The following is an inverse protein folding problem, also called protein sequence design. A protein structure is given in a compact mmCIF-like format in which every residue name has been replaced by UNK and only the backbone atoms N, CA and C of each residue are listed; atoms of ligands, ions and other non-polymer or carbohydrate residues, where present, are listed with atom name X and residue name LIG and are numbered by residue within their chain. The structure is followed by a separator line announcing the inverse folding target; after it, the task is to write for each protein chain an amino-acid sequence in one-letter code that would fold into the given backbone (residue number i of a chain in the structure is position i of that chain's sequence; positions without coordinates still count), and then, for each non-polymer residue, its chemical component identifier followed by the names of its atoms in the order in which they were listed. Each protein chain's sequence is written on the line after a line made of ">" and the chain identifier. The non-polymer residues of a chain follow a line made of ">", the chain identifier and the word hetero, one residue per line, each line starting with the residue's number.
data_IF_385181766839
#
_entry.id   IF_385181766839
#
_cell.length_a   1.000
_cell.length_b   1.000
_cell.length_c   1.000
_cell.angle_alpha   90.00
_cell.angle_beta   90.00
_cell.angle_gamma   90.00
#
_symmetry.space_group_name_H-M   'P 1'
#
loop_
_entity.id
_entity.type
_entity.pdbx_description
1 polymer ?
#
# COMPACT_ATOMS: atom_id res chain seq x y z
N UNK A 1 -23.32 -69.75 47.21
CA UNK A 1 -22.60 -67.98 46.78
C UNK A 1 -21.21 -68.41 47.37
N UNK A 2 -20.36 -67.91 46.66
CA UNK A 2 -18.72 -68.46 46.52
C UNK A 2 -18.27 -66.81 45.76
N UNK A 3 -17.12 -66.49 45.78
CA UNK A 3 -15.64 -65.59 45.24
C UNK A 3 -15.22 -66.34 44.37
N UNK A 4 -15.00 -65.89 42.90
CA UNK A 4 -14.49 -66.59 41.96
C UNK A 4 -14.07 -65.59 40.95
N UNK A 5 -12.61 -65.02 40.37
CA UNK A 5 -11.80 -64.33 39.58
C UNK A 5 -12.55 -62.79 40.24
N UNK A 6 -12.24 -62.79 41.45
CA UNK A 6 -13.00 -60.98 42.27
C UNK A 6 -14.41 -60.95 42.59
N UNK A 7 -15.23 -61.37 41.76
CA UNK A 7 -16.56 -61.37 41.35
C UNK A 7 -17.26 -62.48 42.50
N UNK A 8 -18.67 -62.06 43.01
CA UNK A 8 -19.55 -62.96 43.45
C UNK A 8 -20.59 -63.79 42.51
N UNK A 9 -20.04 -65.28 42.95
CA UNK A 9 -20.52 -66.06 41.81
C UNK A 9 -22.25 -66.34 42.76
N UNK A 10 -22.68 -66.98 41.64
CA UNK A 10 -23.98 -67.82 42.10
C UNK A 10 -24.60 -68.80 40.93
N UNK A 11 -25.42 -69.46 41.37
CA UNK A 11 -26.08 -69.87 40.25
C UNK A 11 -26.80 -71.59 41.01
N UNK A 12 -27.08 -72.31 40.10
CA UNK A 12 -27.58 -73.90 40.06
C UNK A 12 -27.16 -74.68 39.03
N UNK A 13 -26.82 -75.86 39.35
CA UNK A 13 -25.91 -77.19 38.66
C UNK A 13 -26.70 -78.04 38.85
N UNK A 14 -27.11 -78.91 37.98
CA UNK A 14 -27.24 -80.35 37.94
C UNK A 14 -26.48 -81.62 37.00
N UNK A 15 -25.84 -82.40 37.55
CA UNK A 15 -24.70 -83.30 36.95
C UNK A 15 -25.36 -84.88 37.74
N UNK A 16 -25.93 -85.38 36.30
CA UNK A 16 -26.29 -86.66 36.16
C UNK A 16 -25.36 -87.73 35.14
N UNK A 17 -25.26 -88.82 35.38
CA UNK A 17 -24.13 -89.94 34.71
C UNK A 17 -25.71 -91.08 34.47
N UNK A 18 -25.77 -91.18 33.18
CA UNK A 18 -26.84 -92.33 32.60
C UNK A 18 -26.01 -93.49 31.95
N UNK A 19 -25.88 -94.62 32.37
CA UNK A 19 -25.13 -95.51 31.70
C UNK A 19 -23.54 -95.26 30.76
N UNK A 20 -22.78 -94.24 32.00
CA UNK A 20 -21.66 -93.64 31.00
C UNK A 20 -21.61 -92.57 30.27
N UNK A 21 -22.95 -92.28 30.21
CA UNK A 21 -22.88 -90.50 29.43
C UNK A 21 -23.56 -89.48 30.51
N UNK A 22 -22.65 -88.61 30.74
CA UNK A 22 -22.77 -87.81 31.42
C UNK A 22 -23.78 -86.63 30.80
N UNK A 23 -24.59 -85.84 31.71
CA UNK A 23 -25.54 -84.94 31.39
C UNK A 23 -25.51 -83.70 32.40
N UNK A 24 -24.83 -82.61 31.84
CA UNK A 24 -24.80 -81.49 32.71
C UNK A 24 -25.78 -80.44 32.22
N UNK A 25 -26.23 -79.37 33.41
CA UNK A 25 -27.07 -77.93 33.21
C UNK A 25 -26.97 -77.34 34.11
N UNK A 26 -26.76 -75.99 33.37
CA UNK A 26 -26.04 -75.09 34.94
C UNK A 26 -26.58 -73.89 34.44
N UNK A 27 -26.96 -72.85 35.67
CA UNK A 27 -27.24 -71.06 35.09
C UNK A 27 -26.05 -70.82 36.28
N UNK A 28 -25.28 -70.27 36.28
CA UNK A 28 -24.26 -69.27 36.63
C UNK A 28 -24.64 -68.05 36.44
N UNK A 29 -24.32 -67.08 37.80
CA UNK A 29 -24.25 -65.53 37.46
C UNK A 29 -23.02 -65.70 38.33
N UNK A 30 -22.09 -64.45 37.76
CA UNK A 30 -20.64 -64.12 38.23
C UNK A 30 -20.91 -62.46 38.59
N UNK A 31 -20.59 -61.99 39.18
CA UNK A 31 -21.15 -60.20 39.75
C UNK A 31 -20.27 -59.44 40.01
N UNK A 32 -19.88 -58.18 39.28
CA UNK A 32 -18.36 -57.89 39.99
C UNK A 32 -17.44 -58.38 39.61
N UNK A 33 -17.02 -58.92 38.85
CA UNK A 33 -15.78 -59.23 38.54
C UNK A 33 -14.83 -58.61 37.87
N UNK A 34 -13.51 -58.58 37.67
CA UNK A 34 -12.47 -57.80 37.77
C UNK A 34 -11.77 -58.53 36.09
N UNK A 35 -12.22 -57.51 34.84
CA UNK A 35 -11.93 -58.17 33.68
C UNK A 35 -11.02 -58.19 33.30
N UNK A 36 -9.53 -57.60 34.21
CA UNK A 36 -8.30 -58.20 33.88
C UNK A 36 -8.01 -59.49 34.76
N UNK A 37 -8.60 -59.90 35.89
CA UNK A 37 -8.54 -60.85 36.39
C UNK A 37 -9.24 -62.36 35.52
N UNK A 38 -10.35 -62.27 35.05
CA UNK A 38 -11.58 -62.59 34.06
C UNK A 38 -10.98 -63.05 32.82
N UNK A 39 -9.85 -62.12 32.15
CA UNK A 39 -9.20 -62.24 30.98
C UNK A 39 -7.64 -61.39 30.51
N UNK A 40 -6.77 -62.60 31.59
CA UNK A 40 -5.44 -61.52 31.86
C UNK A 40 -4.62 -62.26 29.88
N UNK A 41 -4.01 -60.78 30.27
CA UNK A 41 -3.20 -60.64 29.00
C UNK A 41 -4.28 -60.03 27.70
N UNK A 42 -5.63 -59.96 27.85
CA UNK A 42 -6.65 -59.46 26.66
C UNK A 42 -6.54 -58.32 26.93
N UNK A 43 -5.64 -57.11 27.05
CA UNK A 43 -5.62 -55.94 27.01
C UNK A 43 -7.09 -55.58 27.73
N UNK A 44 -8.19 -56.15 28.18
CA UNK A 44 -9.72 -55.26 28.77
C UNK A 44 -9.33 -55.22 30.47
N UNK A 45 -10.13 -53.67 30.50
CA UNK A 45 -10.32 -53.70 32.11
C UNK A 45 -11.33 -53.07 32.15
N UNK A 46 -11.91 -52.70 33.10
CA UNK A 46 -13.30 -52.76 34.12
C UNK A 46 -13.71 -53.38 34.71
N UNK A 47 -15.29 -53.64 34.50
CA UNK A 47 -15.82 -55.01 35.57
C UNK A 47 -17.13 -55.12 34.89
N UNK A 48 -17.35 -56.82 34.88
CA UNK A 48 -18.26 -57.09 34.40
C UNK A 48 -19.15 -57.98 35.13
N UNK A 49 -20.55 -57.85 35.37
CA UNK A 49 -21.43 -59.23 35.29
C UNK A 49 -21.63 -60.08 34.20
N UNK A 50 -21.49 -61.31 34.81
CA UNK A 50 -21.69 -62.70 33.61
C UNK A 50 -22.88 -63.16 34.30
N UNK A 51 -23.77 -63.64 33.19
CA UNK A 51 -24.70 -64.76 33.27
C UNK A 51 -24.61 -65.55 32.38
N UNK A 52 -24.46 -66.80 32.62
CA UNK A 52 -25.15 -67.50 31.53
C UNK A 52 -25.69 -69.18 32.00
N UNK A 53 -26.37 -69.76 30.78
CA UNK A 53 -26.95 -71.10 31.17
C UNK A 53 -26.91 -71.96 30.28
N UNK A 54 -26.07 -73.40 30.68
CA UNK A 54 -25.37 -73.86 29.75
C UNK A 54 -25.68 -75.18 30.09
N UNK A 55 -26.16 -75.93 28.95
CA UNK A 55 -26.30 -77.58 29.18
C UNK A 55 -25.38 -78.62 26.93
N UNK A 56 -25.26 -79.54 28.26
CA UNK A 56 -24.09 -80.91 27.41
C UNK A 56 -24.59 -82.19 28.05
N UNK A 57 -24.29 -82.96 27.13
CA UNK A 57 -24.53 -84.42 27.18
C UNK A 57 -23.33 -85.07 26.68
N UNK A 58 -22.23 -85.98 27.39
CA UNK A 58 -21.43 -86.75 26.48
C UNK A 58 -20.55 -87.84 27.51
N UNK A 59 -19.54 -88.79 27.02
CA UNK A 59 -19.27 -90.04 27.65
C UNK A 59 -17.73 -89.46 27.89
N UNK A 60 -17.24 -88.08 27.52
CA UNK A 60 -16.14 -87.43 28.16
C UNK A 60 -16.21 -86.43 28.64
N UNK A 61 -14.89 -85.58 29.01
CA UNK A 61 -15.13 -84.35 28.93
C UNK A 61 -15.04 -83.38 28.09
N UNK A 62 -14.23 -83.91 26.83
CA UNK A 62 -13.84 -83.45 25.85
C UNK A 62 -15.61 -83.59 24.80
N UNK A 63 -15.87 -84.59 25.06
CA UNK A 63 -17.51 -85.03 24.12
C UNK A 63 -18.32 -83.63 25.00
N UNK A 64 -18.39 -83.39 26.18
CA UNK A 64 -19.21 -82.43 26.79
C UNK A 64 -18.84 -81.28 26.98
N UNK A 65 -17.37 -80.92 26.14
CA UNK A 65 -17.51 -79.50 25.44
C UNK A 65 -17.62 -79.10 24.19
N UNK A 66 -17.37 -80.59 23.28
CA UNK A 66 -17.57 -80.47 22.57
C UNK A 66 -19.53 -80.51 21.69
N UNK A 67 -20.27 -81.22 22.97
CA UNK A 67 -21.73 -80.79 22.80
C UNK A 67 -22.37 -79.62 23.81
N UNK A 68 -21.22 -78.43 24.02
CA UNK A 68 -21.75 -77.95 24.90
C UNK A 68 -22.90 -76.82 23.92
N UNK A 69 -23.81 -76.62 25.02
CA UNK A 69 -24.79 -75.30 24.41
C UNK A 69 -25.14 -74.16 25.15
N UNK A 70 -25.61 -73.47 24.84
CA UNK A 70 -26.68 -72.47 25.99
C UNK A 70 -26.57 -70.98 25.33
N UNK A 71 -26.60 -70.26 26.10
CA UNK A 71 -26.82 -68.83 26.03
C UNK A 71 -26.10 -68.26 27.08
N UNK A 72 -25.76 -66.34 27.02
CA UNK A 72 -25.43 -66.12 28.63
C UNK A 72 -25.67 -64.42 27.90
N UNK A 73 -24.84 -63.24 28.50
CA UNK A 73 -24.78 -61.61 28.60
C UNK A 73 -24.11 -61.78 29.51
N UNK A 74 -22.59 -60.70 29.11
CA UNK A 74 -21.91 -60.21 30.05
C UNK A 74 -22.20 -58.67 29.63
N UNK A 75 -22.70 -57.92 31.22
CA UNK A 75 -22.86 -56.27 31.67
C UNK A 75 -21.66 -55.86 31.64
N UNK A 76 -20.76 -54.85 31.15
CA UNK A 76 -19.84 -54.55 31.34
C UNK A 76 -19.76 -53.03 31.74
N UNK A 77 -18.26 -52.58 32.42
CA UNK A 77 -18.65 -51.44 33.34
C UNK A 77 -17.51 -50.88 33.20
N UNK A 78 -16.85 -49.30 32.49
CA UNK A 78 -16.04 -48.73 32.61
C UNK A 78 -14.97 -49.61 31.69
N UNK A 79 -15.72 -50.06 30.72
CA UNK A 79 -14.73 -50.93 29.41
C UNK A 79 -13.50 -49.85 28.55
N UNK A 80 -12.54 -50.40 29.02
CA UNK A 80 -11.15 -49.90 28.36
C UNK A 80 -10.15 -51.22 27.62
N UNK A 81 -10.28 -51.00 26.43
CA UNK A 81 -9.39 -51.88 25.03
C UNK A 81 -8.07 -51.48 25.14
N UNK A 82 -7.06 -51.52 25.98
CA UNK A 82 -5.70 -51.42 25.51
C UNK A 82 -5.45 -52.20 24.09
N UNK A 83 -4.51 -50.80 23.42
CA UNK A 83 -3.59 -51.36 22.16
C UNK A 83 -4.56 -50.91 21.36
N UNK A 84 -5.43 -50.20 21.50
CA UNK A 84 -6.13 -49.23 20.62
C UNK A 84 -6.51 -47.76 20.57
N UNK A 85 -6.32 -47.42 19.87
CA UNK A 85 -5.58 -45.85 20.05
C UNK A 85 -7.31 -44.74 19.19
N UNK A 86 -7.98 -44.73 20.04
CA UNK A 86 -9.00 -43.56 19.68
C UNK A 86 -8.76 -42.20 18.92
N UNK A 87 -7.98 -41.42 19.11
CA UNK A 87 -7.19 -40.88 18.24
C UNK A 87 -5.98 -40.39 17.79
N UNK A 88 -5.44 -41.73 16.95
CA UNK A 88 -5.01 -41.50 16.07
C UNK A 88 -4.92 -41.13 15.01
N UNK A 89 -6.10 -41.13 14.18
CA UNK A 89 -6.30 -40.09 13.06
C UNK A 89 -5.52 -38.44 12.87
N UNK A 90 -5.24 -37.76 13.94
CA UNK A 90 -4.61 -36.95 13.73
C UNK A 90 -3.34 -36.89 13.28
N UNK A 91 -2.20 -38.43 14.21
CA UNK A 91 -1.06 -39.11 13.85
C UNK A 91 -1.00 -39.35 12.33
N UNK A 92 -2.07 -39.80 12.21
CA UNK A 92 -2.10 -41.36 10.80
C UNK A 92 -2.23 -39.47 9.55
N UNK A 93 -2.93 -38.59 9.66
CA UNK A 93 -2.76 -37.13 8.68
C UNK A 93 -1.47 -37.36 8.79
N UNK A 94 -1.07 -36.34 9.54
CA UNK A 94 0.29 -35.68 10.25
C UNK A 94 1.99 -36.86 9.31
N UNK A 95 1.27 -38.40 9.45
CA UNK A 95 2.38 -39.07 8.82
C UNK A 95 2.26 -38.87 6.99
N UNK A 96 1.05 -39.08 7.15
CA UNK A 96 0.53 -39.31 5.10
C UNK A 96 1.43 -37.85 4.66
N UNK A 97 0.63 -36.83 5.38
CA UNK A 97 1.23 -35.47 4.86
C UNK A 97 2.89 -34.90 4.43
N UNK A 98 3.51 -36.02 5.38
CA UNK A 98 4.73 -35.79 5.29
C UNK A 98 5.49 -36.34 3.65
N UNK A 99 4.14 -37.63 3.60
CA UNK A 99 4.72 -38.64 1.88
C UNK A 99 3.82 -37.65 1.04
N UNK A 100 3.24 -37.19 1.46
CA UNK A 100 2.31 -36.37 0.44
C UNK A 100 1.45 -36.78 -0.74
N UNK A 101 1.69 -36.80 -2.18
CA UNK A 101 1.24 -37.39 -2.92
C UNK A 101 1.08 -38.89 -3.45
N UNK A 102 2.22 -39.13 -3.05
CA UNK A 102 3.48 -40.23 -3.43
C UNK A 102 2.44 -41.69 -2.57
N UNK A 103 1.60 -41.16 -1.31
CA UNK A 103 1.09 -42.08 -0.65
C UNK A 103 0.61 -43.28 -1.14
N UNK A 104 0.76 -44.41 -0.26
CA UNK A 104 0.39 -45.86 -1.29
C UNK A 104 0.14 -47.15 -0.14
N UNK A 105 -0.51 -47.76 -0.26
CA UNK A 105 -0.63 -49.41 0.87
C UNK A 105 0.66 -49.83 1.93
N UNK A 106 2.14 -49.69 1.04
CA UNK A 106 2.92 -50.10 1.68
C UNK A 106 3.74 -48.79 2.56
N UNK A 107 3.62 -47.58 1.62
CA UNK A 107 3.99 -46.47 2.88
C UNK A 107 3.13 -46.51 4.11
N UNK A 108 1.97 -46.80 4.43
CA UNK A 108 0.90 -46.68 5.36
C UNK A 108 0.90 -47.85 6.13
N UNK A 109 1.23 -49.26 5.69
CA UNK A 109 1.48 -49.94 6.50
C UNK A 109 3.01 -49.61 7.36
N UNK A 110 3.71 -48.86 6.76
CA UNK A 110 5.02 -48.68 7.79
C UNK A 110 4.51 -47.70 8.87
N UNK A 111 3.56 -47.24 8.83
CA UNK A 111 3.38 -46.21 9.90
C UNK A 111 1.75 -46.88 10.97
N UNK A 112 1.02 -47.05 10.03
CA UNK A 112 -0.64 -46.59 10.57
C UNK A 112 -0.67 -48.14 11.69
N UNK A 113 -0.27 -49.38 11.67
CA UNK A 113 -0.11 -50.18 12.80
C UNK A 113 -0.03 -49.38 14.18
N UNK A 114 1.63 -49.00 14.02
CA UNK A 114 2.14 -48.39 15.39
C UNK A 114 1.31 -47.51 16.13
N UNK A 115 0.62 -46.34 14.98
CA UNK A 115 -0.42 -45.17 15.39
C UNK A 115 -1.63 -45.72 16.03
N UNK A 116 -1.94 -46.98 15.49
CA UNK A 116 -3.42 -47.21 15.62
C UNK A 116 -3.11 -48.38 17.16
N UNK A 117 -2.15 -49.00 17.30
CA UNK A 117 -1.80 -49.33 18.57
C UNK A 117 -1.23 -48.94 19.97
N UNK A 118 -0.45 -47.69 19.66
CA UNK A 118 -0.22 -46.42 20.98
C UNK A 118 -1.48 -46.29 21.46
N UNK A 119 -2.06 -46.66 22.17
CA UNK A 119 -3.58 -45.77 23.10
C UNK A 119 -4.31 -47.10 23.61
N UNK A 120 -5.50 -46.41 24.23
CA UNK A 120 -6.21 -47.25 24.95
C UNK A 120 -7.57 -46.49 24.67
N UNK A 121 -8.48 -47.60 24.11
CA UNK A 121 -10.23 -47.22 23.61
C UNK A 121 -10.93 -47.29 24.96
N UNK A 122 -11.22 -45.99 25.47
CA UNK A 122 -12.31 -46.11 26.36
C UNK A 122 -13.63 -46.37 25.75
N UNK A 123 -14.91 -47.17 25.72
CA UNK A 123 -15.71 -47.81 25.64
C UNK A 123 -16.95 -47.67 26.27
N UNK A 124 -16.89 -47.24 27.08
CA UNK A 124 -17.70 -47.45 28.44
C UNK A 124 -18.35 -48.39 29.55
N UNK A 125 -20.12 -48.47 29.44
CA UNK A 125 -20.40 -49.61 29.83
C UNK A 125 -21.39 -50.16 28.40
N UNK A 126 -21.13 -51.37 28.41
CA UNK A 126 -22.09 -52.04 27.68
C UNK A 126 -22.66 -52.95 27.45
N UNK A 127 -23.35 -54.02 27.29
CA UNK A 127 -23.82 -55.36 27.25
C UNK A 127 -23.71 -56.14 26.03
N UNK A 128 -22.81 -57.37 25.83
CA UNK A 128 -22.42 -58.05 25.18
C UNK A 128 -23.72 -59.28 25.18
N UNK A 129 -24.47 -59.55 24.59
CA UNK A 129 -25.15 -61.00 24.14
C UNK A 129 -24.02 -62.17 23.96
N UNK A 130 -23.97 -63.60 23.91
CA UNK A 130 -23.65 -64.50 23.93
C UNK A 130 -24.22 -65.74 23.58
N UNK A 131 -24.17 -66.31 22.52
CA UNK A 131 -24.33 -68.60 22.45
C UNK A 131 -23.06 -69.10 22.74
N UNK A 132 -23.47 -70.19 22.86
CA UNK A 132 -22.49 -71.03 22.96
C UNK A 132 -23.36 -72.21 21.89
N UNK A 133 -22.25 -73.13 21.31
CA UNK A 133 -22.67 -74.15 20.46
C UNK A 133 -21.35 -75.04 19.82
N UNK A 134 -21.59 -76.49 20.46
CA UNK A 134 -20.71 -76.93 19.55
C UNK A 134 -19.15 -76.52 20.22
N UNK A 135 -19.29 -76.94 22.02
CA UNK A 135 -18.01 -75.65 22.37
C UNK A 135 -17.26 -74.41 21.83
N UNK A 136 -17.80 -73.80 20.88
CA UNK A 136 -17.63 -72.55 20.21
C UNK A 136 -18.34 -71.27 20.73
N UNK A 137 -18.13 -70.34 21.48
CA UNK A 137 -18.43 -69.23 22.12
C UNK A 137 -18.73 -68.45 20.78
N UNK A 138 -20.04 -67.29 20.48
CA UNK A 138 -19.93 -66.48 19.31
C UNK A 138 -20.99 -65.39 20.11
N UNK A 139 -19.87 -63.98 20.26
CA UNK A 139 -20.86 -62.93 20.27
C UNK A 139 -21.33 -62.61 18.87
N UNK A 140 -22.52 -61.61 18.54
CA UNK A 140 -23.46 -60.85 17.54
C UNK A 140 -22.09 -59.76 17.52
N UNK A 141 -22.32 -59.05 16.07
CA UNK A 141 -21.20 -58.07 16.38
C UNK A 141 -21.26 -56.74 17.16
N UNK A 142 -20.49 -56.75 17.74
CA UNK A 142 -20.73 -55.80 18.79
C UNK A 142 -20.38 -54.03 18.51
N UNK A 143 -20.54 -53.01 18.66
CA UNK A 143 -20.36 -51.76 18.30
C UNK A 143 -20.40 -50.71 19.48
N UNK A 144 -18.71 -49.99 19.41
CA UNK A 144 -18.87 -49.91 20.48
C UNK A 144 -18.11 -48.19 20.23
N UNK A 145 -18.45 -47.16 20.31
CA UNK A 145 -18.15 -45.51 20.06
C UNK A 145 -17.80 -44.81 21.35
N UNK A 146 -16.80 -43.64 20.75
CA UNK A 146 -16.58 -42.72 22.14
C UNK A 146 -15.98 -41.24 20.84
N UNK A 147 -15.46 -40.31 21.70
CA UNK A 147 -15.25 -39.63 20.59
C UNK A 147 -14.48 -39.35 19.59
N UNK A 148 -13.45 -40.22 19.41
CA UNK A 148 -12.45 -40.33 18.54
C UNK A 148 -12.65 -41.00 17.76
N UNK A 149 -13.13 -42.18 17.80
CA UNK A 149 -13.68 -43.48 16.67
C UNK A 149 -14.82 -44.99 17.51
N UNK A 150 -15.43 -44.68 15.88
CA UNK A 150 -16.45 -46.10 16.43
C UNK A 150 -15.09 -47.52 15.68
N UNK A 151 -15.93 -48.19 17.07
CA UNK A 151 -15.08 -49.70 16.64
C UNK A 151 -16.00 -51.37 16.51
N UNK A 152 -16.07 -51.60 15.81
CA UNK A 152 -17.05 -52.45 15.92
C UNK A 152 -16.00 -54.78 15.59
N UNK A 153 -16.58 -55.04 16.21
CA UNK A 153 -15.83 -56.61 16.06
C UNK A 153 -16.74 -57.63 16.50
N UNK A 154 -16.24 -58.43 15.83
CA UNK A 154 -16.94 -60.28 15.42
C UNK A 154 -16.24 -60.93 16.64
N UNK A 155 -17.19 -61.45 17.31
CA UNK A 155 -16.12 -62.24 19.07
C UNK A 155 -16.50 -63.51 18.38
N UNK A 156 -15.56 -64.60 18.63
CA UNK A 156 -15.35 -65.62 19.09
C UNK A 156 -14.73 -66.34 19.77
N UNK A 157 -14.96 -67.72 20.30
CA UNK A 157 -13.91 -68.34 20.95
C UNK A 157 -14.30 -69.80 20.75
N UNK A 158 -13.55 -70.64 21.01
CA UNK A 158 -13.34 -71.97 20.91
C UNK A 158 -13.17 -72.82 22.14
N UNK A 159 -13.83 -73.66 22.91
CA UNK A 159 -13.40 -74.12 23.99
C UNK A 159 -12.97 -75.83 23.68
N UNK A 160 -13.21 -76.14 22.58
CA UNK A 160 -12.11 -77.11 21.97
C UNK A 160 -11.05 -76.88 21.74
N UNK A 161 -10.27 -75.84 21.56
CA UNK A 161 -9.10 -75.73 21.35
C UNK A 161 -8.21 -74.78 22.44
N UNK A 162 -9.12 -73.79 23.16
CA UNK A 162 -8.60 -73.49 23.73
C UNK A 162 -8.28 -72.07 23.50
N UNK A 163 -8.99 -71.03 22.11
CA UNK A 163 -8.80 -70.37 21.41
C UNK A 163 -9.45 -69.44 21.42
N UNK A 164 -9.58 -67.79 21.04
CA UNK A 164 -10.02 -66.82 21.09
C UNK A 164 -9.79 -66.56 19.31
N UNK A 165 -10.69 -65.72 18.74
CA UNK A 165 -10.48 -64.68 17.61
C UNK A 165 -11.36 -63.80 17.50
N UNK A 166 -11.06 -62.53 17.49
CA UNK A 166 -11.84 -60.96 17.18
C UNK A 166 -11.09 -60.73 16.03
N UNK A 167 -12.39 -60.07 15.13
CA UNK A 167 -11.98 -59.45 14.14
C UNK A 167 -12.87 -57.94 14.08
N UNK A 168 -12.28 -57.21 13.16
CA UNK A 168 -13.13 -55.90 13.66
C UNK A 168 -12.67 -54.50 12.97
N UNK A 169 -13.42 -53.33 12.90
CA UNK A 169 -12.83 -52.43 12.28
C UNK A 169 -12.75 -51.14 13.34
N UNK A 170 -11.69 -50.06 13.25
CA UNK A 170 -11.85 -48.85 14.07
C UNK A 170 -11.55 -48.07 12.89
N UNK A 171 -12.95 -47.23 12.72
CA UNK A 171 -13.47 -46.10 12.05
C UNK A 171 -12.95 -44.64 12.82
N UNK A 172 -12.29 -44.20 12.27
CA UNK A 172 -11.83 -42.81 12.92
C UNK A 172 -13.10 -41.51 12.65
N UNK A 173 -13.39 -40.90 13.48
CA UNK A 173 -13.68 -39.62 13.25
C UNK A 173 -13.47 -38.57 12.00
N UNK A 174 -13.53 -37.95 11.27
CA UNK A 174 -12.88 -37.51 10.33
C UNK A 174 -12.70 -36.05 10.79
N UNK A 175 -13.79 -35.09 10.93
CA UNK A 175 -14.38 -34.14 11.69
C UNK A 175 -14.36 -33.50 9.98
N UNK A 176 -13.25 -32.08 9.83
CA UNK A 176 -12.76 -31.42 8.39
C UNK A 176 -11.95 -32.33 7.82
N UNK A 177 -11.10 -33.24 8.02
CA UNK A 177 -10.77 -34.08 6.99
C UNK A 177 -11.89 -35.18 6.17
N UNK A 178 -13.28 -34.96 6.38
CA UNK A 178 -14.02 -35.58 5.68
C UNK A 178 -13.89 -36.28 4.63
N UNK A 179 -13.88 -36.96 3.73
CA UNK A 179 -14.09 -37.37 2.45
C UNK A 179 -15.71 -38.27 1.88
N UNK A 180 -16.32 -37.62 0.64
CA UNK A 180 -17.21 -37.92 0.31
C UNK A 180 -17.13 -39.67 -0.14
N UNK A 181 -17.78 -40.56 0.66
CA UNK A 181 -18.06 -42.24 0.12
C UNK A 181 -16.80 -43.04 0.96
N UNK A 182 -15.52 -42.34 1.97
CA UNK A 182 -14.25 -43.08 2.14
C UNK A 182 -14.31 -42.60 3.66
N UNK A 183 -14.33 -43.30 4.22
CA UNK A 183 -14.62 -43.71 6.04
C UNK A 183 -12.46 -43.54 6.19
N UNK A 184 -12.28 -42.94 7.21
CA UNK A 184 -10.46 -43.83 7.47
C UNK A 184 -10.91 -44.81 8.34
N UNK A 185 -10.23 -45.90 8.01
CA UNK A 185 -10.70 -47.04 8.60
C UNK A 185 -9.76 -47.77 8.42
N UNK A 186 -9.48 -48.59 10.10
CA UNK A 186 -8.19 -49.52 10.09
C UNK A 186 -8.92 -50.84 10.73
N UNK A 187 -8.56 -51.87 9.62
CA UNK A 187 -9.30 -53.49 9.95
C UNK A 187 -8.29 -53.88 11.31
N UNK A 188 -8.59 -54.87 11.95
CA UNK A 188 -7.93 -55.37 13.27
C UNK A 188 -7.68 -57.02 13.11
N UNK A 189 -6.92 -57.74 13.32
CA UNK A 189 -7.64 -58.99 14.12
C UNK A 189 -6.69 -59.77 15.32
N UNK A 190 -7.34 -60.24 16.18
CA UNK A 190 -6.71 -60.85 17.81
C UNK A 190 -7.02 -62.53 17.69
N UNK A 191 -5.88 -63.42 17.87
CA UNK A 191 -6.20 -64.61 17.37
C UNK A 191 -5.28 -64.98 18.31
N UNK A 192 -5.23 -66.32 19.05
CA UNK A 192 -4.53 -67.28 19.45
C UNK A 192 -5.12 -67.89 21.04
N UNK A 193 -4.69 -68.65 21.62
CA UNK A 193 -4.45 -69.38 22.88
C UNK A 193 -4.81 -67.82 23.61
N UNK A 194 -5.98 -68.67 24.58
CA UNK A 194 -6.54 -67.77 25.71
C UNK A 194 -4.99 -66.97 26.72
N UNK A 195 -4.84 -65.59 27.19
CA UNK A 195 -3.48 -65.52 27.73
C UNK A 195 -2.54 -65.20 26.59
N UNK A 196 -2.70 -65.83 25.05
CA UNK A 196 -1.32 -65.39 24.59
C UNK A 196 -1.84 -65.64 22.71
N UNK A 197 -2.65 -64.47 22.64
CA UNK A 197 -3.08 -63.43 21.53
C UNK A 197 -2.32 -63.11 21.32
N UNK A 198 -2.00 -63.01 19.68
CA UNK A 198 -1.52 -61.86 19.03
C UNK A 198 -2.09 -61.06 18.68
N UNK A 199 -2.02 -59.98 18.27
CA UNK A 199 -2.56 -58.90 17.60
C UNK A 199 -2.27 -58.65 15.97
N UNK A 200 -2.63 -57.91 14.83
CA UNK A 200 -2.15 -57.55 13.67
C UNK A 200 -3.72 -56.45 13.57
N UNK A 201 -3.33 -55.40 12.45
CA UNK A 201 -3.81 -54.59 12.05
C UNK A 201 -3.21 -54.70 10.57
N UNK A 202 -4.42 -54.31 10.00
CA UNK A 202 -4.80 -54.18 8.37
C UNK A 202 -4.76 -52.73 7.51
N UNK A 203 -4.16 -51.99 7.74
CA UNK A 203 -4.15 -50.63 7.09
C UNK A 203 -4.59 -50.37 5.56
N UNK A 204 -4.83 -51.57 4.68
CA UNK A 204 -5.43 -51.25 3.25
C UNK A 204 -6.81 -49.78 3.41
N UNK A 205 -7.57 -50.14 3.97
CA UNK A 205 -8.80 -49.52 3.80
C UNK A 205 -8.01 -47.51 4.54
N UNK A 206 -7.22 -47.70 5.27
CA UNK A 206 -7.06 -46.41 5.67
C UNK A 206 -5.99 -46.07 4.50
N UNK A 207 -5.63 -46.67 3.79
CA UNK A 207 -4.94 -46.06 2.88
C UNK A 207 -5.25 -46.02 1.32
N UNK A 208 -6.39 -46.22 1.32
CA UNK A 208 -7.66 -46.00 0.18
C UNK A 208 -8.05 -44.83 0.21
N UNK A 209 -8.76 -44.09 1.75
CA UNK A 209 -8.74 -43.05 1.96
C UNK A 209 -7.33 -41.76 1.79
N UNK A 210 -6.56 -42.47 2.42
CA UNK A 210 -5.04 -41.42 2.35
C UNK A 210 -4.79 -41.53 0.44
N UNK A 211 -5.39 -42.35 0.08
CA UNK A 211 -4.75 -41.70 -1.18
C UNK A 211 -5.88 -40.89 -2.27
N UNK A 212 -6.99 -41.03 -1.91
CA UNK A 212 -8.25 -40.25 -2.35
C UNK A 212 -8.14 -38.95 -1.65
N UNK A 213 -7.15 -38.34 -0.46
CA UNK A 213 -7.31 -37.36 0.14
C UNK A 213 -6.19 -36.90 -0.25
N UNK A 214 -4.79 -37.51 -0.89
CA UNK A 214 -3.87 -36.81 -1.41
C UNK A 214 -4.04 -35.89 -2.74
N UNK A 215 -5.06 -37.16 -3.30
CA UNK A 215 -5.78 -36.68 -4.51
C UNK A 215 -6.51 -35.48 -4.67
N UNK A 216 -7.01 -35.42 -4.18
CA UNK A 216 -8.05 -33.90 -3.42
C UNK A 216 -7.24 -32.90 -3.21
N UNK A 217 -6.57 -33.41 -2.54
CA UNK A 217 -5.70 -32.07 -2.29
C UNK A 217 -4.35 -31.96 -3.31
N UNK A 218 -4.09 -32.36 -4.13
CA UNK A 218 -3.60 -31.87 -5.40
C UNK A 218 -4.07 -31.31 -6.19
N UNK A 219 -5.53 -32.10 -6.80
CA UNK A 219 -6.46 -31.19 -7.19
C UNK A 219 -6.34 -30.16 -6.95
N UNK A 220 -6.85 -29.47 -5.40
CA UNK A 220 -7.14 -28.02 -4.92
C UNK A 220 -5.87 -27.10 -5.64
N UNK A 221 -4.60 -27.87 -5.23
CA UNK A 221 -3.63 -26.93 -5.00
C UNK A 221 -2.93 -26.91 -6.97
N UNK A 222 -3.74 -27.77 -7.74
CA UNK A 222 -3.50 -27.68 -9.19
C UNK A 222 -4.61 -26.18 -10.02
N UNK A 223 -5.64 -26.43 -8.97
CA UNK A 223 -6.77 -25.27 -8.71
C UNK A 223 -6.41 -23.97 -8.99
N UNK A 224 -6.12 -23.77 -7.61
CA UNK A 224 -5.40 -22.79 -7.05
C UNK A 224 -4.00 -21.95 -7.79
N UNK A 225 -3.44 -23.33 -8.40
CA UNK A 225 -1.77 -22.48 -9.00
C UNK A 225 -2.81 -21.89 -10.12
N UNK A 226 -3.63 -22.45 -10.83
CA UNK A 226 -4.00 -22.19 -12.16
C UNK A 226 -4.59 -20.81 -11.94
N UNK A 227 -5.24 -20.92 -10.92
CA UNK A 227 -6.09 -19.37 -10.39
C UNK A 227 -5.07 -18.27 -9.79
N UNK A 228 -3.95 -18.87 -9.72
CA UNK A 228 -3.07 -17.71 -9.26
C UNK A 228 -2.02 -17.25 -10.19
N UNK A 229 -1.90 -17.97 -11.16
CA UNK A 229 -1.67 -18.04 -12.54
C UNK A 229 -2.74 -16.72 -13.76
N UNK A 230 -3.53 -17.20 -13.71
CA UNK A 230 -4.64 -16.11 -14.03
C UNK A 230 -4.75 -15.11 -13.42
N UNK A 231 -4.19 -14.97 -12.18
CA UNK A 231 -5.00 -13.47 -11.73
C UNK A 231 -3.56 -12.87 -11.97
N UNK A 232 -2.37 -13.41 -11.34
CA UNK A 232 -0.68 -12.74 -11.74
C UNK A 232 -1.29 -12.32 -13.25
N UNK A 233 -1.29 -13.13 -14.16
CA UNK A 233 -1.86 -12.38 -16.06
C UNK A 233 -2.97 -11.22 -15.72
N UNK A 234 -3.57 -11.39 -14.98
CA UNK A 234 -4.41 -10.06 -14.75
C UNK A 234 -3.86 -9.19 -14.13
N UNK A 235 -3.20 -8.99 -13.38
CA UNK A 235 -2.40 -7.99 -12.81
C UNK A 235 -0.90 -7.22 -13.62
N UNK A 236 -1.18 -8.27 -14.42
CA UNK A 236 0.16 -8.18 -15.26
C UNK A 236 -0.29 -7.16 -16.52
N UNK A 237 -1.27 -7.74 -16.92
CA UNK A 237 -2.08 -6.79 -17.88
C UNK A 237 -2.77 -5.09 -17.18
N UNK A 238 -3.26 -5.54 -16.16
CA UNK A 238 -3.04 -4.18 -15.49
C UNK A 238 -2.49 -3.26 -14.91
N UNK A 239 -1.08 -3.44 -14.84
CA UNK A 239 0.26 -2.76 -14.19
C UNK A 239 0.23 -2.22 -15.65
N UNK A 240 0.71 -3.20 -16.78
CA UNK A 240 0.76 -2.53 -18.18
C UNK A 240 0.18 -1.44 -18.73
N UNK A 241 -1.24 -1.72 -18.76
CA UNK A 241 -2.85 -0.66 -18.77
C UNK A 241 -1.86 0.95 -18.14
N UNK A 242 -1.92 0.88 -16.92
CA UNK A 242 -1.45 2.00 -15.95
C UNK A 242 -0.05 2.48 -16.61
N UNK A 243 0.70 1.63 -16.63
CA UNK A 243 1.92 2.35 -16.86
C UNK A 243 2.18 2.59 -18.59
N UNK A 244 1.15 2.16 -19.57
CA UNK A 244 1.26 3.28 -21.02
C UNK A 244 0.48 4.47 -20.82
N UNK A 245 -0.67 4.28 -19.89
CA UNK A 245 -1.27 5.94 -19.44
C UNK A 245 -0.82 6.75 -18.50
N UNK A 246 0.38 6.54 -17.85
CA UNK A 246 1.01 7.44 -17.57
C UNK A 246 2.22 7.88 -18.64
N UNK A 247 2.53 6.75 -19.53
CA UNK A 247 3.86 7.44 -20.76
C UNK A 247 2.60 8.17 -21.73
N UNK A 248 1.56 8.12 -21.64
CA UNK A 248 0.83 9.24 -22.59
C UNK A 248 0.48 10.19 -22.03
N UNK A 249 0.37 10.63 -20.69
CA UNK A 249 0.19 12.04 -19.90
C UNK A 249 1.47 12.61 -19.37
N UNK A 250 2.73 11.96 -19.55
CA UNK A 250 3.98 12.45 -20.08
C UNK A 250 4.15 12.79 -20.91
N UNK A 251 3.88 12.16 -22.25
CA UNK A 251 3.75 12.51 -23.44
C UNK A 251 3.33 14.01 -23.94
N UNK A 252 2.23 14.19 -23.46
CA UNK A 252 1.07 14.70 -24.03
C UNK A 252 2.06 16.42 -22.79
N UNK A 253 2.47 16.22 -21.92
CA UNK A 253 2.94 17.06 -20.51
C UNK A 253 4.26 17.67 -21.77
N UNK A 254 4.88 16.92 -21.79
CA UNK A 254 6.35 17.02 -22.66
C UNK A 254 5.72 18.13 -24.37
N UNK A 255 4.79 17.35 -25.13
CA UNK A 255 3.98 18.56 -25.92
C UNK A 255 3.67 19.72 -25.57
N UNK A 256 3.16 19.85 -24.59
CA UNK A 256 2.59 20.84 -23.95
C UNK A 256 3.64 22.14 -23.51
N UNK A 257 4.54 21.39 -22.86
CA UNK A 257 5.71 22.42 -22.62
C UNK A 257 6.81 22.74 -23.96
N UNK A 258 6.90 21.90 -24.72
CA UNK A 258 7.43 22.11 -26.04
C UNK A 258 6.39 22.98 -27.10
N UNK A 259 5.17 22.95 -26.91
CA UNK A 259 4.47 24.70 -27.27
C UNK A 259 4.80 25.72 -26.82
N UNK A 260 4.48 25.48 -25.38
CA UNK A 260 4.87 26.65 -24.38
C UNK A 260 5.82 27.08 -24.55
N UNK A 261 7.07 26.43 -24.60
CA UNK A 261 8.60 27.26 -24.97
C UNK A 261 8.56 27.67 -26.54
N UNK A 262 8.10 27.01 -27.12
CA UNK A 262 7.78 27.63 -29.09
C UNK A 262 7.06 29.01 -29.13
N UNK A 263 5.85 28.60 -28.24
CA UNK A 263 4.96 30.38 -28.09
C UNK A 263 5.81 30.98 -27.42
N UNK A 264 6.50 31.02 -26.51
CA UNK A 264 7.32 32.15 -25.62
C UNK A 264 8.53 32.29 -26.61
N UNK A 265 9.56 31.50 -27.31
CA UNK A 265 10.51 31.70 -27.99
C UNK A 265 9.79 32.86 -29.15
N UNK A 266 8.68 32.47 -29.88
CA UNK A 266 7.94 33.12 -30.80
C UNK A 266 7.63 34.44 -30.33
N UNK A 267 7.32 34.50 -28.65
CA UNK A 267 6.28 35.99 -28.44
C UNK A 267 8.10 36.79 -28.25
N UNK A 268 9.15 36.11 -27.94
CA UNK A 268 10.43 37.08 -27.17
C UNK A 268 10.96 36.92 -28.51
N UNK A 269 10.83 36.44 -29.64
CA UNK A 269 11.96 36.94 -31.14
C UNK A 269 10.25 37.95 -31.58
N UNK A 270 9.22 38.01 -31.45
CA UNK A 270 8.16 38.93 -31.92
C UNK A 270 8.71 40.51 -31.59
N UNK A 271 8.87 39.78 -30.23
CA UNK A 271 9.13 41.41 -29.08
C UNK A 271 9.87 42.12 -29.42
N UNK A 272 11.59 40.94 -29.84
CA UNK A 272 12.60 41.42 -30.26
C UNK A 272 12.53 42.57 -31.58
N UNK A 273 12.07 42.12 -32.59
CA UNK A 273 11.78 42.27 -33.78
C UNK A 273 11.32 43.66 -33.40
N UNK A 274 9.97 43.74 -32.95
CA UNK A 274 9.22 45.74 -32.07
C UNK A 274 10.58 46.25 -32.19
N UNK A 275 11.28 46.09 -30.62
CA UNK A 275 12.17 46.18 -30.26
C UNK A 275 13.51 46.94 -30.98
N UNK A 276 13.70 46.28 -31.94
CA UNK A 276 14.79 46.85 -32.92
C UNK A 276 14.05 47.64 -34.18
N UNK A 277 12.92 47.36 -34.47
CA UNK A 277 12.23 48.46 -35.47
C UNK A 277 11.83 49.73 -35.16
N UNK A 278 11.69 49.92 -33.55
CA UNK A 278 11.30 51.10 -32.64
C UNK A 278 12.61 51.48 -32.01
N UNK A 279 14.09 50.51 -32.17
CA UNK A 279 14.93 51.30 -32.29
C UNK A 279 15.86 51.99 -33.41
N UNK A 280 15.24 50.90 -34.42
CA UNK A 280 15.89 51.88 -35.60
C UNK A 280 14.98 53.30 -36.21
N UNK A 281 13.40 53.21 -36.03
CA UNK A 281 12.65 54.41 -35.94
C UNK A 281 12.95 55.74 -35.07
N UNK A 282 13.78 55.13 -33.62
CA UNK A 282 14.35 56.43 -32.92
C UNK A 282 16.04 57.05 -33.36
N UNK A 283 16.47 55.69 -33.98
CA UNK A 283 17.75 55.82 -34.51
C UNK A 283 17.90 57.22 -35.80
N UNK A 284 16.66 56.42 -36.98
CA UNK A 284 16.47 58.05 -37.93
C UNK A 284 15.61 58.94 -37.39
N UNK A 285 15.07 58.97 -36.29
CA UNK A 285 14.12 60.06 -35.91
C UNK A 285 15.33 61.04 -35.28
N UNK A 286 16.09 60.46 -34.90
CA UNK A 286 17.83 61.20 -34.34
C UNK A 286 18.71 61.60 -34.85
N UNK A 287 18.67 60.76 -36.40
CA UNK A 287 19.65 61.36 -37.02
C UNK A 287 19.02 62.47 -38.28
N UNK A 288 17.72 62.69 -37.77
CA UNK A 288 17.02 63.40 -39.56
C UNK A 288 17.12 64.85 -38.03
N UNK A 289 17.22 64.64 -36.74
CA UNK A 289 16.58 65.49 -35.88
C UNK A 289 18.37 66.05 -35.81
N UNK A 290 19.12 65.61 -35.95
CA UNK A 290 20.87 66.04 -35.75
C UNK A 290 21.14 66.76 -37.11
N UNK A 291 20.68 66.06 -38.43
CA UNK A 291 20.98 66.67 -40.15
C UNK A 291 20.41 67.98 -40.07
N UNK A 292 18.85 68.32 -39.25
CA UNK A 292 18.06 69.35 -39.62
C UNK A 292 18.60 70.36 -38.52
N UNK A 293 19.36 69.80 -37.24
CA UNK A 293 20.20 70.70 -36.82
C UNK A 293 21.20 71.55 -37.11
N UNK A 294 22.04 70.41 -37.70
CA UNK A 294 23.66 71.36 -38.69
C UNK A 294 23.11 72.07 -39.57
N UNK A 295 21.85 71.58 -40.75
CA UNK A 295 21.33 72.55 -41.65
C UNK A 295 20.89 74.14 -41.04
N UNK A 296 20.52 74.49 -39.90
CA UNK A 296 20.41 75.24 -39.30
C UNK A 296 21.42 76.27 -38.46
N UNK A 297 22.18 75.03 -38.21
CA UNK A 297 23.82 75.88 -37.93
C UNK A 297 24.51 76.25 -39.21
N UNK A 298 24.49 75.70 -40.65
CA UNK A 298 24.96 76.31 -41.64
C UNK A 298 24.41 77.40 -41.81
N UNK A 299 23.43 77.76 -41.63
CA UNK A 299 22.35 79.14 -42.14
C UNK A 299 22.24 80.18 -41.31
N UNK A 300 22.86 80.07 -40.21
CA UNK A 300 22.78 81.11 -38.83
C UNK A 300 24.23 81.54 -39.01
N UNK A 301 25.33 80.40 -39.48
CA UNK A 301 26.58 80.95 -39.69
C UNK A 301 26.90 81.84 -40.93
N UNK A 302 25.76 81.48 -41.98
CA UNK A 302 26.39 82.39 -43.25
C UNK A 302 25.30 83.62 -43.07
N UNK A 303 24.48 83.85 -42.54
CA UNK A 303 23.75 84.65 -41.91
C UNK A 303 24.44 86.19 -41.01
N UNK A 304 25.58 85.84 -39.97
CA UNK A 304 26.64 86.30 -39.53
C UNK A 304 27.35 87.37 -40.35
N UNK A 305 28.12 85.91 -41.51
CA UNK A 305 29.08 86.24 -42.10
C UNK A 305 28.85 87.56 -43.31
N UNK A 306 27.41 87.33 -43.96
CA UNK A 306 26.68 88.81 -44.94
C UNK A 306 26.39 90.05 -43.90
N UNK A 307 26.51 89.82 -42.44
CA UNK A 307 26.29 91.02 -41.68
C UNK A 307 27.32 91.77 -41.29
N UNK A 308 28.79 91.55 -41.34
CA UNK A 308 30.27 91.56 -41.03
C UNK A 308 30.37 92.14 -42.04
N UNK A 309 30.27 91.21 -43.08
CA UNK A 309 30.81 92.42 -44.48
C UNK A 309 30.07 93.12 -44.84
N UNK A 310 28.25 94.10 -44.26
CA UNK A 310 28.21 94.90 -44.59
C UNK A 310 28.49 96.35 -43.65
N UNK A 311 29.02 95.98 -42.62
CA UNK A 311 29.01 96.88 -41.01
C UNK A 311 30.57 97.24 -41.42
N UNK A 312 31.66 96.68 -42.26
CA UNK A 312 32.95 97.62 -42.69
C UNK A 312 33.28 98.53 -44.10
N UNK A 313 31.32 98.50 -44.88
CA UNK A 313 31.93 99.04 -45.90
C UNK A 313 31.31 100.78 -45.64
N UNK A 314 29.82 100.73 -44.58
CA UNK A 314 29.53 102.35 -44.41
C UNK A 314 30.91 102.94 -43.15
N UNK A 315 31.78 102.21 -42.61
CA UNK A 315 32.79 102.59 -41.82
C UNK A 315 33.95 103.49 -42.70
N UNK A 316 34.15 103.60 -43.81
CA UNK A 316 35.37 104.00 -44.82
C UNK A 316 35.00 105.12 -46.01
N UNK A 317 33.16 105.09 -45.85
CA UNK A 317 32.76 106.22 -46.90
C UNK A 317 32.72 107.58 -46.21
N UNK A 318 32.97 107.74 -44.86
CA UNK A 318 32.27 108.76 -44.04
C UNK A 318 33.62 109.69 -43.76
N UNK A 319 34.96 108.73 -43.14
CA UNK A 319 36.34 109.53 -43.11
C UNK A 319 36.59 110.38 -44.50
N UNK A 320 36.99 110.35 -45.64
CA UNK A 320 36.89 111.23 -46.64
C UNK A 320 36.23 112.61 -47.02
N UNK A 321 34.54 112.31 -46.43
CA UNK A 321 33.92 113.50 -46.80
C UNK A 321 33.95 114.50 -45.60
N UNK A 322 34.93 114.32 -44.45
CA UNK A 322 35.07 115.45 -43.37
C UNK A 322 36.35 116.16 -44.06
N UNK A 323 37.22 115.35 -44.50
CA UNK A 323 38.81 115.72 -44.28
C UNK A 323 38.73 117.16 -45.56
N UNK A 324 37.98 117.27 -46.81
CA UNK A 324 37.89 117.77 -47.20
C UNK A 324 36.89 119.20 -47.37
N UNK A 325 36.38 119.18 -46.26
CA UNK A 325 35.25 120.31 -45.78
C UNK A 325 36.31 121.24 -44.88
N UNK A 326 37.57 120.87 -43.75
CA UNK A 326 38.34 121.51 -42.93
C UNK A 326 39.49 122.64 -43.96
N UNK A 327 39.85 122.44 -45.04
CA UNK A 327 40.66 123.50 -45.22
C UNK A 327 40.35 124.90 -45.99
N UNK A 328 38.47 124.64 -47.30
CA UNK A 328 38.58 126.00 -47.47
C UNK A 328 37.83 126.61 -46.36
N UNK A 329 37.55 126.42 -45.28
CA UNK A 329 37.11 127.41 -43.39
C UNK A 329 38.36 128.02 -43.56
N UNK A 330 39.82 127.21 -43.23
CA UNK A 330 40.41 128.49 -43.07
C UNK A 330 41.15 129.53 -43.49
N UNK A 331 40.71 129.85 -44.98
CA UNK A 331 41.51 130.74 -45.66
C UNK A 331 40.51 132.08 -45.53
N UNK A 332 39.20 131.90 -45.22
CA UNK A 332 37.99 132.85 -45.18
C UNK A 332 37.97 133.79 -44.13
N UNK A 333 38.40 133.67 -42.88
CA UNK A 333 38.89 133.91 -41.62
C UNK A 333 39.84 135.38 -41.06
N UNK A 334 40.75 134.80 -42.84
CA UNK A 334 42.36 135.48 -42.00
C UNK A 334 41.70 136.95 -42.57
N UNK A 335 40.99 137.32 -43.65
CA UNK A 335 40.41 138.48 -44.13
C UNK A 335 40.21 139.76 -42.82
N UNK A 336 38.73 138.48 -42.48
CA UNK A 336 37.69 139.29 -41.41
C UNK A 336 38.25 140.07 -39.99
N UNK A 337 39.35 140.14 -39.86
CA UNK A 337 40.24 140.02 -38.62
C UNK A 337 40.87 141.39 -39.20
N UNK A 338 40.85 141.81 -40.17
CA UNK A 338 41.74 142.97 -40.59
C UNK A 338 40.86 144.33 -40.53
N UNK A 339 39.34 143.96 -40.83
CA UNK A 339 37.97 144.98 -41.01
C UNK A 339 37.44 145.54 -39.23
N UNK A 340 37.46 144.28 -38.61
CA UNK A 340 37.38 144.54 -37.18
C UNK A 340 37.93 145.36 -36.43
N UNK A 341 38.77 145.85 -36.52
CA UNK A 341 39.65 147.10 -35.77
C UNK A 341 39.32 148.25 -36.34
N UNK A 342 38.92 148.31 -37.21
CA UNK A 342 38.27 149.79 -37.25
C UNK A 342 37.56 150.24 -36.87
N UNK A 343 36.13 149.66 -36.45
CA UNK A 343 35.43 149.77 -35.60
C UNK A 343 34.78 150.30 -33.90
N UNK A 344 36.28 149.32 -33.55
CA UNK A 344 36.45 149.42 -32.12
C UNK A 344 37.41 150.33 -31.46
N UNK A 345 37.44 151.43 -32.53
CA UNK A 345 37.86 152.98 -31.78
C UNK A 345 36.97 153.79 -31.43
N UNK A 346 35.59 153.59 -32.68
CA UNK A 346 34.31 154.92 -32.76
C UNK A 346 33.36 154.35 -32.31
N UNK A 347 33.34 153.30 -31.12
CA UNK A 347 32.36 152.63 -29.97
C UNK A 347 32.86 152.83 -28.50
N UNK A 348 34.06 153.82 -28.24
CA UNK A 348 34.51 153.87 -27.23
C UNK A 348 33.48 154.96 -26.24
N UNK A 349 33.51 156.14 -27.28
CA UNK A 349 32.84 157.44 -26.68
C UNK A 349 31.72 157.33 -26.45
N UNK A 350 30.36 156.41 -27.34
CA UNK A 350 29.47 156.25 -27.34
C UNK A 350 28.23 155.53 -26.28
N UNK A 351 29.34 154.33 -25.61
CA UNK A 351 28.18 153.71 -25.32
C UNK A 351 28.49 153.86 -23.58
N UNK A 352 29.10 154.09 -23.01
CA UNK A 352 29.32 154.69 -21.88
C UNK A 352 28.53 155.97 -20.66
N UNK A 353 27.76 156.54 -21.76
CA UNK A 353 26.58 157.51 -21.54
C UNK A 353 25.04 156.61 -20.86
N UNK A 354 24.80 155.69 -21.52
CA UNK A 354 23.54 155.44 -22.20
C UNK A 354 23.17 153.96 -20.53
N UNK A 355 23.27 154.36 -19.36
CA UNK A 355 23.88 153.80 -18.43
C UNK A 355 22.55 153.21 -17.66
N UNK A 356 22.75 151.81 -17.13
CA UNK A 356 21.98 151.68 -15.56
C UNK A 356 20.40 151.53 -15.68
N UNK A 357 20.10 150.79 -16.22
CA UNK A 357 18.45 150.51 -16.47
C UNK A 357 18.21 149.09 -16.45
N UNK A 358 18.01 148.12 -15.48
CA UNK A 358 17.12 146.75 -15.80
C UNK A 358 17.65 146.05 -16.28
N UNK A 359 18.10 144.62 -15.90
CA UNK A 359 18.00 143.84 -15.20
C UNK A 359 16.42 143.07 -14.90
N UNK A 360 16.80 141.53 -15.28
CA UNK A 360 15.80 141.00 -14.35
C UNK A 360 14.34 140.84 -15.30
N UNK A 361 13.91 139.00 -15.21
CA UNK A 361 13.99 137.83 -14.83
C UNK A 361 13.95 137.07 -15.39
N UNK A 362 13.01 135.66 -14.87
CA UNK A 362 12.95 134.24 -15.68
C UNK A 362 12.09 133.47 -14.86
N UNK A 363 12.21 131.59 -15.08
CA UNK A 363 12.03 130.98 -14.50
C UNK A 363 10.44 130.13 -14.67
N UNK A 364 10.36 129.06 -13.71
CA UNK A 364 9.36 127.89 -14.57
C UNK A 364 8.74 127.21 -13.51
N UNK A 365 8.07 125.80 -14.13
CA UNK A 365 7.61 124.26 -13.14
C UNK A 365 6.05 123.59 -13.49
N UNK A 366 5.90 123.18 -13.47
CA UNK A 366 6.49 121.46 -12.96
C UNK A 366 6.42 120.80 -11.56
N UNK A 367 5.07 119.71 -11.92
CA UNK A 367 5.18 118.43 -11.19
C UNK A 367 3.96 117.50 -11.26
N UNK A 368 3.56 116.57 -11.32
CA UNK A 368 3.99 115.29 -10.12
C UNK A 368 3.29 114.05 -11.04
N UNK A 369 2.99 112.75 -10.72
CA UNK A 369 2.49 111.94 -9.51
C UNK A 369 2.52 110.18 -9.94
N UNK A 370 2.97 109.12 -8.92
CA UNK A 370 3.03 107.94 -8.90
C UNK A 370 2.67 106.86 -7.76
N UNK A 371 3.22 106.04 -7.38
CA UNK A 371 2.62 104.65 -7.80
C UNK A 371 2.71 103.24 -6.68
N UNK A 372 2.62 102.37 -6.76
CA UNK A 372 3.07 100.79 -5.94
C UNK A 372 2.38 99.86 -6.54
N UNK A 373 2.91 98.34 -5.74
CA UNK A 373 4.23 97.59 -5.81
C UNK A 373 4.36 96.62 -6.51
N UNK A 374 5.47 95.92 -6.46
CA UNK A 374 5.58 94.44 -7.29
C UNK A 374 6.39 93.36 -5.68
N UNK A 375 7.20 91.97 -6.27
CA UNK A 375 7.81 90.94 -6.78
C UNK A 375 8.34 89.84 -6.67
N UNK A 376 8.59 88.97 -7.93
CA UNK A 376 9.22 87.79 -7.82
C UNK A 376 9.14 86.88 -6.84
N UNK A 377 9.67 85.69 -7.09
CA UNK A 377 10.25 85.02 -7.79
C UNK A 377 10.66 83.25 -7.67
N UNK A 378 11.04 82.32 -8.80
CA UNK A 378 11.34 81.06 -8.80
C UNK A 378 12.73 80.61 -8.36
N UNK A 379 13.72 79.85 -8.52
CA UNK A 379 13.48 78.29 -8.86
C UNK A 379 13.44 76.84 -8.76
N UNK A 380 13.87 76.05 -8.88
CA UNK A 380 13.72 74.32 -8.82
C UNK A 380 15.23 73.43 -8.90
N UNK A 381 15.34 72.38 -8.96
CA UNK A 381 15.07 70.85 -8.72
C UNK A 381 15.38 70.07 -7.46
N UNK A 382 15.83 69.12 -7.35
CA UNK A 382 16.42 67.81 -8.07
C UNK A 382 15.67 66.61 -7.92
N UNK A 383 16.87 65.74 -8.08
CA UNK A 383 16.45 64.38 -7.97
C UNK A 383 17.64 63.29 -7.49
N UNK A 384 18.19 62.12 -7.26
CA UNK A 384 17.10 60.24 -8.12
C UNK A 384 17.58 59.14 -7.49
N UNK A 385 16.70 58.21 -7.28
CA UNK A 385 16.61 57.03 -7.15
C UNK A 385 16.09 56.46 -6.04
N UNK A 386 16.10 55.23 -5.41
CA UNK A 386 15.53 53.63 -6.17
C UNK A 386 14.60 53.02 -6.15
N UNK A 387 14.38 52.04 -6.90
CA UNK A 387 13.47 51.21 -6.98
C UNK A 387 13.93 49.16 -6.73
N UNK A 388 13.26 48.06 -6.50
CA UNK A 388 12.22 47.91 -6.15
C UNK A 388 11.99 46.53 -5.37
N UNK A 389 11.23 45.96 -4.83
CA UNK A 389 10.71 44.58 -4.25
C UNK A 389 11.36 43.67 -4.62
N UNK A 390 11.79 42.52 -3.80
CA UNK A 390 11.60 40.89 -4.46
C UNK A 390 10.59 40.36 -3.56
N UNK A 391 10.17 39.20 -4.13
CA UNK A 391 9.20 38.33 -3.70
C UNK A 391 9.76 37.04 -2.72
N UNK A 392 9.61 37.42 -1.51
CA UNK A 392 9.59 35.98 -0.60
C UNK A 392 8.96 35.97 0.90
N UNK A 393 7.47 36.38 0.58
CA UNK A 393 7.14 35.42 1.16
C UNK A 393 5.45 35.27 1.55
N UNK A 394 4.91 33.84 0.51
CA UNK A 394 4.32 33.17 2.13
C UNK A 394 2.80 33.69 2.02
N UNK A 395 1.86 33.42 1.23
CA UNK A 395 0.57 33.02 1.58
C UNK A 395 0.14 32.51 2.89
N UNK A 396 -0.63 33.48 3.49
CA UNK A 396 -1.33 32.38 4.68
C UNK A 396 -2.56 33.18 5.03
N UNK A 397 -3.04 32.04 5.14
CA UNK A 397 -4.91 32.86 5.79
C UNK A 397 -5.23 33.86 5.27
N UNK A 398 -6.10 33.19 3.52
CA UNK A 398 -7.58 33.57 3.34
C UNK A 398 -8.26 32.75 4.37
N UNK A 399 -9.16 32.92 5.54
CA UNK A 399 -9.68 32.48 6.09
C UNK A 399 -10.53 33.56 7.63
N UNK A 400 -11.69 33.90 7.41
CA UNK A 400 -12.23 34.85 7.65
C UNK A 400 -11.60 35.99 7.53
#
# INVERSE_FOLDING_TARGET
>A
KATLLGGALTGLFELKNTDGNGLFSGQMRLAGADLTTVLPNAGLSGSGDFSTGLSTSGKSVDAMIAALSGSGTATLKGLTIAGVNPDAFGALIAKADTIGRDIDVAKTAGFAPDIAGDGNFAAGDTDIAFTVAGGTLRAPPVKLENAGAALSADITADLNTSTVAARGTITYKPGDQALVGSDPSVNFSVDGPFGAMKKLFDSEPLAQFLTQRALEKEQQRVEAMQAALLEKQRLRREVRYYAALQTERDNAAEELRKQEEAARLKAEADARAKAEADAKAQAEAEAKAKADAEAKAEADAKAQAEADAKAKADAEAKVQAEQQAAEDAAKAEAERKKAEQAMRIASQEKARLEAERKAQEQAPKVDRSLPGVNDGTAPAPPKPKTNPFSVDNLLKSLGN
#
